data_IF_415641418926
#
_entry.id   IF_415641418926
#
_cell.length_a   1.000
_cell.length_b   1.000
_cell.length_c   1.000
_cell.angle_alpha   90.00
_cell.angle_beta   90.00
_cell.angle_gamma   90.00
#
_symmetry.space_group_name_H-M   'P 1'
#
loop_
_entity.id
_entity.type
_entity.pdbx_description
1 polymer ?
#
# COMPACT_ATOMS: atom_id res chain seq x y z
N UNK A 1 -1.27 -31.67 -75.85
CA UNK A 1 -1.36 -31.55 -74.46
C UNK A 1 -0.09 -31.43 -73.60
N UNK A 2 -0.40 -30.37 -72.79
CA UNK A 2 0.90 -30.44 -71.84
C UNK A 2 0.82 -30.76 -70.79
N UNK A 3 0.54 -31.83 -70.25
CA UNK A 3 0.44 -31.99 -68.86
C UNK A 3 1.67 -31.89 -67.79
N UNK A 4 2.83 -32.02 -68.50
CA UNK A 4 3.98 -30.78 -67.56
C UNK A 4 3.80 -29.67 -67.51
N UNK A 5 3.59 -28.71 -68.58
CA UNK A 5 3.55 -27.32 -67.75
C UNK A 5 2.22 -27.08 -67.14
N UNK A 6 1.00 -27.91 -67.04
CA UNK A 6 -0.16 -27.69 -66.31
C UNK A 6 0.14 -27.77 -64.79
N UNK A 7 0.83 -29.23 -64.77
CA UNK A 7 1.67 -29.66 -63.62
C UNK A 7 2.52 -28.86 -63.26
N UNK A 8 3.29 -28.34 -63.54
CA UNK A 8 4.14 -27.04 -63.62
C UNK A 8 3.36 -25.69 -62.50
N UNK A 9 2.96 -25.63 -63.53
CA UNK A 9 1.33 -24.24 -63.13
C UNK A 9 0.94 -24.00 -61.83
N UNK A 10 0.03 -25.82 -61.80
CA UNK A 10 -0.17 -26.06 -60.35
C UNK A 10 1.06 -26.25 -59.22
N UNK A 11 2.26 -26.26 -59.71
CA UNK A 11 2.95 -26.19 -58.15
C UNK A 11 3.39 -24.99 -57.87
N UNK A 12 3.18 -24.37 -59.08
CA UNK A 12 3.79 -22.49 -59.12
C UNK A 12 2.47 -21.68 -58.06
N UNK A 13 1.56 -22.12 -58.32
CA UNK A 13 0.19 -21.42 -57.55
C UNK A 13 0.56 -22.35 -55.87
N UNK A 14 0.85 -23.54 -55.96
CA UNK A 14 0.74 -24.37 -54.36
C UNK A 14 1.86 -23.41 -53.98
N UNK A 15 2.81 -23.58 -54.17
CA UNK A 15 3.94 -22.61 -53.45
C UNK A 15 3.59 -20.74 -53.31
N UNK A 16 3.13 -20.36 -54.02
CA UNK A 16 2.08 -18.91 -54.12
C UNK A 16 1.45 -18.97 -53.09
N UNK A 17 0.49 -20.07 -52.48
CA UNK A 17 -0.40 -20.15 -51.74
C UNK A 17 0.29 -20.37 -50.60
N UNK A 18 0.93 -20.93 -50.18
CA UNK A 18 1.83 -21.27 -49.25
C UNK A 18 2.75 -20.22 -48.65
N UNK A 19 3.25 -19.46 -49.71
CA UNK A 19 4.00 -18.31 -49.05
C UNK A 19 3.22 -17.25 -48.46
N UNK A 20 1.90 -16.91 -49.36
CA UNK A 20 0.70 -15.97 -48.51
C UNK A 20 0.20 -16.80 -47.71
N UNK A 21 0.45 -17.91 -47.11
CA UNK A 21 -0.43 -17.90 -45.90
C UNK A 21 0.77 -18.10 -44.31
N UNK A 22 1.81 -18.53 -45.16
CA UNK A 22 2.84 -18.72 -44.11
C UNK A 22 3.12 -16.72 -43.61
N UNK A 23 3.00 -16.01 -44.75
CA UNK A 23 3.09 -14.46 -44.23
C UNK A 23 1.81 -13.89 -43.90
N UNK A 24 0.78 -14.29 -43.74
CA UNK A 24 -0.45 -14.10 -43.21
C UNK A 24 -0.04 -14.79 -41.99
N UNK A 25 0.26 -15.73 -41.61
CA UNK A 25 0.31 -16.41 -40.18
C UNK A 25 1.16 -15.23 -39.33
N UNK A 26 2.64 -15.42 -40.20
CA UNK A 26 3.61 -13.87 -39.60
C UNK A 26 2.79 -12.97 -39.23
N UNK A 27 2.22 -12.22 -39.90
CA UNK A 27 1.65 -11.33 -39.32
C UNK A 27 0.82 -11.48 -38.30
N UNK A 28 -0.06 -12.51 -38.21
CA UNK A 28 -1.18 -12.49 -37.32
C UNK A 28 -0.49 -13.09 -36.14
N UNK A 29 0.70 -13.54 -36.49
CA UNK A 29 1.65 -13.82 -34.77
C UNK A 29 2.21 -12.57 -34.09
N UNK A 30 2.85 -11.73 -35.12
CA UNK A 30 3.07 -10.56 -34.85
C UNK A 30 1.83 -9.31 -34.08
N UNK A 31 1.20 -9.34 -34.67
CA UNK A 31 -0.11 -8.55 -34.31
C UNK A 31 -0.72 -9.07 -32.85
N UNK A 32 -0.57 -10.11 -32.40
CA UNK A 32 -1.12 -11.07 -31.54
C UNK A 32 -0.34 -10.68 -30.57
N UNK A 33 0.99 -10.81 -30.51
CA UNK A 33 2.67 -10.46 -29.93
C UNK A 33 2.27 -9.32 -29.44
N UNK A 34 2.02 -8.36 -29.68
CA UNK A 34 2.10 -6.90 -30.00
C UNK A 34 0.76 -6.52 -29.21
N UNK A 35 -0.53 -7.15 -29.13
CA UNK A 35 -1.73 -6.75 -28.74
C UNK A 35 -1.42 -7.18 -27.17
N UNK A 36 -0.92 -8.59 -26.97
CA UNK A 36 -0.87 -9.16 -25.59
C UNK A 36 -0.01 -8.54 -25.11
N UNK A 37 0.98 -7.97 -25.82
CA UNK A 37 2.20 -7.08 -24.80
C UNK A 37 1.58 -5.82 -24.48
N UNK A 38 0.93 -5.14 -25.17
CA UNK A 38 0.06 -4.06 -24.82
C UNK A 38 -1.03 -4.62 -24.02
N UNK A 39 -2.02 -5.32 -23.98
CA UNK A 39 -2.42 -5.56 -22.79
C UNK A 39 -2.12 -5.82 -21.25
N UNK A 40 -0.68 -6.99 -22.04
CA UNK A 40 0.02 -7.07 -19.95
C UNK A 40 0.21 -5.62 -19.85
N UNK A 41 1.09 -4.04 -20.05
CA UNK A 41 1.28 -3.69 -19.96
C UNK A 41 0.25 -2.64 -19.03
N UNK A 42 -0.67 -2.52 -19.97
CA UNK A 42 -2.19 -1.47 -19.24
C UNK A 42 -2.34 -2.41 -18.22
N UNK A 43 -2.70 -3.74 -17.78
CA UNK A 43 -2.98 -4.61 -16.86
C UNK A 43 -1.79 -4.25 -15.44
N UNK A 44 -0.91 -4.72 -16.07
CA UNK A 44 0.33 -4.11 -14.99
C UNK A 44 0.39 -2.81 -14.29
N UNK A 45 -0.10 -1.52 -15.75
CA UNK A 45 -0.10 -0.48 -15.19
C UNK A 45 -1.08 0.01 -14.08
N UNK A 46 -2.28 -0.79 -14.30
CA UNK A 46 -3.20 -0.83 -12.95
C UNK A 46 -3.13 -1.50 -12.00
N UNK A 47 -2.67 -2.53 -12.01
CA UNK A 47 -2.34 -3.20 -10.50
C UNK A 47 -0.78 -2.76 -9.54
N UNK A 48 0.12 -1.71 -10.92
CA UNK A 48 0.50 -1.13 -10.17
C UNK A 48 -0.28 1.09 -9.61
N UNK A 49 -0.96 1.09 -9.92
CA UNK A 49 -1.82 2.11 -9.24
C UNK A 49 -2.77 1.47 -8.18
N UNK A 50 -3.25 0.41 -8.48
CA UNK A 50 -4.02 -0.57 -6.94
C UNK A 50 -3.07 -0.30 -5.72
N UNK A 51 -2.08 -1.08 -6.44
CA UNK A 51 -0.86 -1.44 -4.94
C UNK A 51 -0.55 -0.17 -4.36
N UNK A 52 -0.33 0.97 -5.30
CA UNK A 52 0.00 2.78 -4.82
C UNK A 52 -0.90 2.81 -4.10
N UNK A 53 -2.28 2.96 -3.84
CA UNK A 53 -3.57 2.94 -3.39
C UNK A 53 -3.63 2.09 -2.11
N UNK A 54 -3.42 0.85 -2.36
CA UNK A 54 -3.48 0.59 -1.00
C UNK A 54 -1.84 0.53 0.10
N UNK A 55 -1.00 1.09 -0.80
CA UNK A 55 0.33 1.32 0.29
C UNK A 55 -0.17 3.10 0.76
N UNK A 56 -0.55 3.50 0.17
CA UNK A 56 -0.98 4.70 0.50
C UNK A 56 -2.39 4.68 2.27
N UNK A 57 -3.06 4.05 1.51
CA UNK A 57 -4.34 3.40 2.42
C UNK A 57 -3.28 3.13 3.54
N UNK A 58 -2.96 2.08 3.86
CA UNK A 58 -2.35 1.41 4.73
C UNK A 58 -0.91 2.67 5.99
N UNK A 59 -0.76 3.42 4.85
CA UNK A 59 -0.34 4.36 5.34
C UNK A 59 -0.40 5.40 6.35
N UNK A 60 -1.80 5.91 5.64
CA UNK A 60 -2.40 6.58 6.72
C UNK A 60 -3.61 5.77 7.60
N UNK A 61 -3.61 4.59 7.48
CA UNK A 61 -3.70 4.18 8.51
C UNK A 61 -2.83 3.82 9.63
N UNK A 62 -1.73 3.46 9.18
CA UNK A 62 -0.16 3.43 10.44
C UNK A 62 -0.69 4.11 11.47
N UNK A 63 -0.63 5.93 10.35
CA UNK A 63 -0.59 7.18 10.80
C UNK A 63 -1.33 7.60 12.18
N UNK A 64 -2.79 7.25 11.87
CA UNK A 64 -3.56 7.05 12.48
C UNK A 64 -3.57 6.56 13.51
N UNK A 65 -3.12 4.97 13.66
CA UNK A 65 -2.74 4.22 14.85
C UNK A 65 -1.87 4.94 15.80
N UNK A 66 -0.91 5.35 15.13
CA UNK A 66 0.08 6.06 15.80
C UNK A 66 0.14 7.48 16.29
N UNK A 67 -1.07 7.97 16.07
CA UNK A 67 -1.58 9.24 16.46
C UNK A 67 -2.41 9.16 17.57
N UNK A 68 -3.30 7.96 17.52
CA UNK A 68 -4.26 6.98 18.79
C UNK A 68 -3.66 6.75 19.67
N UNK A 69 -2.44 6.06 19.33
CA UNK A 69 -1.35 5.60 20.61
C UNK A 69 -0.63 6.55 21.70
N UNK A 70 -0.25 7.55 20.62
CA UNK A 70 0.45 9.01 20.93
C UNK A 70 -0.57 9.61 22.25
N UNK A 71 -1.83 10.17 21.68
CA UNK A 71 -3.03 10.31 22.31
C UNK A 71 -3.20 9.84 23.84
N UNK A 72 -3.33 8.52 23.72
CA UNK A 72 -3.88 7.26 24.67
C UNK A 72 -2.25 7.93 25.86
N UNK A 73 -1.49 7.53 25.16
CA UNK A 73 -0.16 8.05 26.22
C UNK A 73 -0.02 9.33 26.64
N UNK A 74 -0.41 10.43 25.91
CA UNK A 74 -0.18 11.61 26.71
C UNK A 74 -0.89 11.71 27.82
N UNK A 75 -2.37 11.19 27.31
CA UNK A 75 -3.48 11.53 28.44
C UNK A 75 -3.38 10.43 29.85
N UNK A 76 -2.09 9.08 29.42
CA UNK A 76 -1.34 8.81 30.56
C UNK A 76 -0.71 9.44 31.25
N UNK A 77 0.23 9.97 30.69
CA UNK A 77 1.27 10.63 31.64
C UNK A 77 0.69 11.90 32.03
N UNK A 78 -0.35 13.02 31.05
CA UNK A 78 -0.97 13.62 31.83
C UNK A 78 -1.44 13.69 33.18
N UNK A 79 -1.95 12.18 33.15
CA UNK A 79 -2.95 11.46 34.66
C UNK A 79 -1.83 11.29 35.98
N UNK A 80 -1.02 10.51 35.19
CA UNK A 80 0.59 9.87 36.45
C UNK A 80 1.15 11.67 36.99
N UNK A 81 1.11 12.77 36.15
CA UNK A 81 1.52 13.96 36.87
C UNK A 81 0.96 14.70 37.22
N UNK A 82 -0.45 14.61 37.35
CA UNK A 82 -1.57 15.29 38.18
C UNK A 82 -1.67 14.57 38.95
N UNK A 83 -1.82 12.70 39.41
CA UNK A 83 -2.12 12.62 40.66
C UNK A 83 -0.41 12.71 41.39
N UNK A 84 0.94 12.55 41.04
CA UNK A 84 1.80 12.64 41.54
C UNK A 84 2.16 14.52 42.07
N UNK A 85 1.17 14.91 41.72
CA UNK A 85 0.98 16.56 41.85
C UNK A 85 -0.06 16.69 43.07
N UNK A 86 -1.36 15.92 43.04
CA UNK A 86 -2.18 16.13 44.09
C UNK A 86 -1.72 15.19 44.99
N UNK A 87 -0.72 14.24 44.95
CA UNK A 87 -0.42 13.59 46.09
C UNK A 87 0.60 14.55 47.09
N UNK A 88 1.46 15.58 46.03
CA UNK A 88 2.49 16.40 46.49
C UNK A 88 1.64 17.49 47.66
N UNK A 89 0.85 17.86 46.90
CA UNK A 89 -0.04 19.15 47.67
C UNK A 89 -0.55 18.20 48.55
N UNK A 90 -1.14 17.35 48.61
CA UNK A 90 -1.79 16.13 50.11
C UNK A 90 -0.72 16.33 51.13
N UNK A 91 -0.14 15.73 50.77
CA UNK A 91 1.73 15.59 51.33
C UNK A 91 1.84 17.19 52.07
N UNK A 92 1.76 18.04 51.41
CA UNK A 92 2.13 19.35 51.57
C UNK A 92 1.28 20.12 52.95
N UNK A 93 -0.22 20.07 52.07
CA UNK A 93 -1.16 20.25 53.29
C UNK A 93 -1.30 19.25 54.45
N UNK A 94 -1.17 18.19 54.79
CA UNK A 94 -0.59 17.07 55.97
C UNK A 94 0.62 17.81 56.79
N UNK A 95 1.23 18.18 56.33
CA UNK A 95 2.74 18.62 56.99
C UNK A 95 2.80 20.22 57.45
N UNK A 96 1.94 20.81 57.04
CA UNK A 96 1.60 22.30 57.25
C UNK A 96 -0.28 21.89 58.41
N UNK A 97 -0.86 21.20 58.49
CA UNK A 97 -1.39 20.45 59.40
C UNK A 97 -0.69 20.22 60.96
N UNK A 98 0.15 19.49 60.65
CA UNK A 98 0.89 18.67 61.47
C UNK A 98 1.87 20.03 62.22
N UNK A 99 2.19 21.30 61.66
CA UNK A 99 3.27 22.08 62.09
C UNK A 99 2.23 23.26 62.94
N UNK A 100 1.10 23.50 62.49
CA UNK A 100 -0.07 24.20 63.04
C UNK A 100 -0.44 23.28 64.32
N UNK A 101 -0.52 22.42 64.02
CA UNK A 101 -0.69 21.15 65.80
C UNK A 101 -0.01 21.48 66.56
N UNK A 102 1.44 21.59 66.33
CA UNK A 102 2.99 21.47 67.28
C UNK A 102 2.56 22.75 67.57
N UNK A 103 2.57 24.14 67.43
CA UNK A 103 2.48 25.08 67.37
C UNK A 103 1.46 25.36 68.35
N UNK A 104 0.09 24.50 68.03
CA UNK A 104 -0.55 24.76 68.92
C UNK A 104 -0.77 24.08 70.32
N UNK A 105 -0.12 22.85 70.32
CA UNK A 105 0.44 21.86 71.63
C UNK A 105 1.33 23.22 72.31
N UNK A 106 2.39 23.84 71.55
CA UNK A 106 3.63 24.44 72.47
C UNK A 106 2.79 25.53 72.85
N UNK A 107 1.68 26.10 72.76
CA UNK A 107 1.11 27.32 73.45
C UNK A 107 0.42 27.12 74.50
N UNK A 108 -0.10 26.01 74.89
CA UNK A 108 -0.56 25.37 76.05
C UNK A 108 0.47 24.96 76.50
#
# INVERSE_FOLDING_TARGET
>A
ANLKAEGETIMAKAHEEQARILNEAAATRDRIIKEDKEQARKEGDKMMEEVKRQIQAEKEDAIRDIRRQVAVLSVDIAEKVLRKNLDDENKQTAMIDRLLDELTVSKN
#
